data_IF_575835018145
#
_entry.id   IF_575835018145
#
_cell.length_a   1.000
_cell.length_b   1.000
_cell.length_c   1.000
_cell.angle_alpha   90.00
_cell.angle_beta   90.00
_cell.angle_gamma   90.00
#
_symmetry.space_group_name_H-M   'P 1'
#
loop_
_entity.id
_entity.type
_entity.pdbx_description
1 polymer ?
#
# COMPACT_ATOMS: atom_id res chain seq x y z
N UNK A 1 -1.33 -11.60 29.64
CA UNK A 1 -1.22 -10.87 27.55
C UNK A 1 0.24 -11.32 26.79
N UNK A 2 0.07 -11.82 25.77
CA UNK A 2 0.92 -11.80 24.97
C UNK A 2 1.18 -10.47 24.28
N UNK A 3 2.46 -10.01 24.05
CA UNK A 3 2.97 -8.97 23.79
C UNK A 3 2.39 -8.70 22.12
N UNK A 4 1.53 -7.56 21.86
CA UNK A 4 1.15 -7.33 20.61
C UNK A 4 2.33 -7.04 19.75
N UNK A 5 2.37 -7.27 18.41
CA UNK A 5 3.58 -6.51 17.45
C UNK A 5 3.15 -4.77 17.25
N UNK A 6 3.86 -4.04 17.54
CA UNK A 6 3.61 -2.89 17.01
C UNK A 6 3.81 -2.37 15.45
N UNK A 7 3.31 -2.07 15.16
CA UNK A 7 3.17 -1.98 13.40
C UNK A 7 3.28 -0.52 12.98
N UNK A 8 3.59 -0.41 12.41
CA UNK A 8 3.12 1.04 11.37
C UNK A 8 3.53 1.23 9.81
N UNK A 9 2.66 2.08 9.21
CA UNK A 9 2.58 1.87 7.65
C UNK A 9 2.59 3.34 6.79
N UNK A 10 3.18 3.60 6.25
CA UNK A 10 3.21 4.74 5.70
C UNK A 10 1.91 4.82 4.24
N UNK A 11 1.30 5.92 5.21
CA UNK A 11 -0.65 5.83 4.97
C UNK A 11 -0.67 6.90 3.75
N UNK A 12 -0.88 6.62 2.66
CA UNK A 12 -1.06 7.23 1.59
C UNK A 12 -2.02 7.41 1.28
N UNK A 13 -2.56 9.02 0.70
CA UNK A 13 -4.23 8.93 0.01
C UNK A 13 -4.45 8.61 -0.89
N UNK A 14 -5.20 7.29 -1.52
CA UNK A 14 -5.30 7.03 -2.60
C UNK A 14 -5.25 7.87 -3.75
N UNK A 15 -6.30 8.61 -4.07
CA UNK A 15 -6.02 9.91 -5.29
C UNK A 15 -4.56 10.42 -5.74
N UNK A 16 -3.80 10.25 -4.79
CA UNK A 16 -2.22 10.55 -4.98
C UNK A 16 -1.36 9.30 -5.34
N UNK A 17 -2.20 8.04 -5.18
CA UNK A 17 -1.48 6.79 -5.97
C UNK A 17 -2.41 6.47 -7.24
N UNK A 18 -3.13 7.23 -7.71
CA UNK A 18 -3.44 6.69 -9.20
C UNK A 18 -2.87 6.89 -10.02
N UNK A 19 -3.41 6.07 -11.18
CA UNK A 19 -2.55 6.33 -12.61
C UNK A 19 -3.01 6.90 -13.54
N UNK A 20 -3.20 7.88 -14.63
CA UNK A 20 -3.38 8.62 -15.77
C UNK A 20 -2.98 7.63 -16.60
N UNK A 21 -2.45 6.04 -16.98
CA UNK A 21 -2.57 5.40 -17.86
C UNK A 21 -2.85 4.44 -18.22
N UNK A 22 -3.68 3.80 -16.37
CA UNK A 22 -4.30 2.68 -16.45
C UNK A 22 -5.18 2.70 -15.04
N UNK A 23 -5.54 1.21 -14.38
CA UNK A 23 -6.36 0.70 -13.39
C UNK A 23 -4.41 0.18 -12.32
N UNK A 24 -4.84 0.79 -11.35
CA UNK A 24 -3.96 0.16 -9.89
C UNK A 24 -4.59 -0.97 -9.33
N UNK A 25 -3.97 -1.55 -8.39
CA UNK A 25 -4.55 -2.24 -7.67
C UNK A 25 -3.70 -1.93 -6.25
N UNK A 26 -4.36 -1.72 -5.00
CA UNK A 26 -4.04 -1.03 -3.66
C UNK A 26 -4.68 -1.67 -2.52
N UNK A 27 -3.79 -1.64 -1.27
CA UNK A 27 -4.52 -2.02 0.32
C UNK A 27 -5.42 -1.27 0.77
N UNK A 28 -6.32 -1.46 0.47
CA UNK A 28 -7.50 -0.08 1.43
C UNK A 28 -7.04 -0.18 2.58
N UNK A 29 -7.13 0.71 3.33
CA UNK A 29 -6.93 0.27 4.85
C UNK A 29 -8.68 1.18 5.09
N UNK A 30 -9.08 0.39 6.39
CA UNK A 30 -9.90 1.33 7.18
C UNK A 30 -9.18 1.33 8.31
N UNK A 31 -9.53 2.25 9.32
CA UNK A 31 -8.91 2.90 10.51
C UNK A 31 -10.51 2.95 11.64
N UNK A 32 -10.01 2.59 13.04
CA UNK A 32 -10.70 3.23 14.06
C UNK A 32 -11.20 4.20 14.38
N UNK A 33 -11.42 4.96 15.51
CA UNK A 33 -11.80 6.06 16.43
C UNK A 33 -10.55 6.51 16.94
N UNK A 34 -9.42 5.13 17.04
CA UNK A 34 -8.16 5.85 17.91
C UNK A 34 -7.64 5.66 16.70
N UNK A 35 -7.21 5.91 15.33
CA UNK A 35 -6.49 6.01 14.19
C UNK A 35 -5.39 5.02 14.47
N UNK A 36 -5.96 3.35 14.52
CA UNK A 36 -5.38 2.15 14.25
C UNK A 36 -5.64 1.72 12.76
N UNK A 37 -4.99 1.03 11.92
CA UNK A 37 -5.23 -0.06 11.06
C UNK A 37 -6.08 -1.45 11.61
N UNK A 38 -7.53 -1.45 10.75
CA UNK A 38 -8.49 -2.60 11.56
C UNK A 38 -8.61 -3.39 10.47
N UNK A 39 -8.07 -2.78 9.08
CA UNK A 39 -8.31 -3.73 7.91
C UNK A 39 -8.04 -3.62 6.56
N UNK A 40 -7.12 -4.45 6.06
CA UNK A 40 -6.40 -3.82 5.12
C UNK A 40 -7.05 -4.68 4.04
N UNK A 41 -7.93 -4.59 3.11
CA UNK A 41 -8.58 -4.75 1.64
C UNK A 41 -7.71 -4.84 0.36
N UNK A 42 -7.27 -6.35 -0.01
CA UNK A 42 -6.65 -5.98 -1.61
C UNK A 42 -7.39 -5.41 -2.52
N UNK A 43 -7.38 -4.02 -3.05
CA UNK A 43 -8.61 -3.55 -3.81
C UNK A 43 -7.77 -3.81 -5.34
N UNK A 44 -8.47 -3.92 -6.61
CA UNK A 44 -7.73 -3.89 -7.56
C UNK A 44 -9.07 -3.63 -8.71
N UNK A 45 -7.94 -3.31 -9.89
CA UNK A 45 -8.91 -2.07 -10.87
C UNK A 45 -9.72 -0.70 -10.53
N UNK A 46 -8.80 -0.22 -9.52
CA UNK A 46 -9.08 1.17 -9.44
C UNK A 46 -8.63 2.03 -10.58
N UNK A 47 -9.09 2.76 -10.77
CA UNK A 47 -8.93 3.79 -11.88
C UNK A 47 -10.10 4.99 -11.71
N UNK A 48 -10.13 6.07 -11.84
CA UNK A 48 -10.51 7.23 -11.92
C UNK A 48 -11.75 7.36 -13.52
N UNK A 49 -12.95 7.16 -13.17
CA UNK A 49 -13.83 7.74 -14.38
C UNK A 49 -13.93 9.06 -14.85
N UNK A 50 -14.57 8.74 -16.00
CA UNK A 50 -14.63 10.00 -16.95
C UNK A 50 -15.83 10.96 -16.35
N UNK A 51 -16.83 10.87 -15.34
CA UNK A 51 -17.00 11.47 -14.26
C UNK A 51 -16.59 12.07 -12.82
N UNK A 52 -15.11 11.19 -13.11
CA UNK A 52 -14.66 11.94 -12.04
C UNK A 52 -14.45 10.89 -10.60
N UNK A 53 -15.56 10.14 -10.67
CA UNK A 53 -15.21 8.93 -9.54
C UNK A 53 -14.61 8.17 -9.61
N UNK A 54 -13.77 7.48 -8.57
CA UNK A 54 -13.29 6.42 -8.31
C UNK A 54 -13.43 4.92 -8.47
N UNK A 55 -13.50 3.82 -9.45
CA UNK A 55 -14.35 3.22 -8.87
C UNK A 55 -13.07 1.89 -8.99
N UNK A 56 -13.67 0.78 -8.69
CA UNK A 56 -12.72 -0.15 -8.34
C UNK A 56 -13.61 -1.46 -8.44
N UNK A 57 -12.72 -2.73 -9.38
CA UNK A 57 -13.82 -3.83 -9.65
C UNK A 57 -13.29 -4.39 -10.73
N UNK A 58 -13.77 -5.51 -11.59
CA UNK A 58 -13.90 -5.97 -13.69
C UNK A 58 -15.71 -5.37 -13.45
N UNK A 59 -15.96 -6.64 -13.38
CA UNK A 59 -17.71 -6.88 -13.63
C UNK A 59 -19.12 -5.70 -12.11
N UNK A 60 -18.36 -5.74 -11.17
CA UNK A 60 -18.82 -5.17 -9.86
C UNK A 60 -18.75 -4.52 -9.56
N UNK A 61 -18.41 -3.33 -10.51
CA UNK A 61 -17.63 -2.00 -10.07
C UNK A 61 -18.26 -1.47 -8.99
N UNK A 62 -17.36 -0.85 -8.20
CA UNK A 62 -17.71 0.04 -6.41
C UNK A 62 -17.28 1.30 -6.73
N UNK A 63 -17.83 2.24 -5.80
CA UNK A 63 -17.42 3.69 -5.70
C UNK A 63 -16.33 3.51 -4.75
N UNK A 64 -15.46 3.93 -5.01
CA UNK A 64 -14.13 3.47 -3.49
C UNK A 64 -13.93 5.36 -3.56
N UNK A 65 -14.12 5.75 -1.96
CA UNK A 65 -13.76 7.13 -1.51
C UNK A 65 -12.23 7.31 -1.62
N UNK A 66 -12.02 8.69 -2.37
CA UNK A 66 -9.87 8.87 -3.31
C UNK A 66 -9.51 9.82 -1.96
N UNK A 67 -10.22 9.67 -0.90
CA UNK A 67 -9.59 9.73 -0.13
C UNK A 67 -9.14 8.84 1.25
N UNK A 68 -9.73 7.95 1.19
CA UNK A 68 -9.27 6.59 1.67
C UNK A 68 -7.61 6.14 1.83
N UNK A 69 -7.27 5.85 3.07
CA UNK A 69 -5.68 5.40 3.26
C UNK A 69 -5.65 4.20 2.46
N UNK A 70 -4.25 4.44 2.15
CA UNK A 70 -3.87 2.67 1.12
C UNK A 70 -2.17 2.61 1.50
N UNK A 71 -2.30 1.01 1.44
CA UNK A 71 -1.11 0.82 1.40
C UNK A 71 -0.62 0.34 0.38
N UNK A 72 0.65 1.00 0.07
CA UNK A 72 2.13 0.96 -0.58
C UNK A 72 3.02 0.21 -0.32
N UNK A 73 3.18 -0.52 0.49
CA UNK A 73 3.82 -1.55 0.67
C UNK A 73 5.16 -0.94 1.52
N UNK A 74 5.02 0.11 2.18
CA UNK A 74 6.34 0.87 3.00
C UNK A 74 5.82 0.51 4.53
N UNK A 75 6.44 -0.46 5.20
CA UNK A 75 5.91 -1.05 6.80
C UNK A 75 7.17 -0.61 7.73
N UNK A 76 6.68 0.03 8.97
CA UNK A 76 7.61 0.00 9.71
C UNK A 76 7.06 -1.15 10.79
N UNK A 77 8.36 -2.49 11.10
CA UNK A 77 7.66 -3.72 11.60
C UNK A 77 9.07 -3.70 12.62
N UNK A 78 8.64 -4.59 14.06
CA UNK A 78 9.80 -4.64 14.94
C UNK A 78 10.43 -5.59 14.18
N UNK A 79 11.80 -6.19 14.59
CA UNK A 79 12.37 -7.71 14.18
C UNK A 79 11.53 -8.92 14.64
N UNK A 80 10.60 -8.71 15.09
CA UNK A 80 9.93 -10.39 15.59
C UNK A 80 8.82 -10.32 14.98
N UNK A 81 8.78 -9.52 13.91
CA UNK A 81 7.91 -9.67 12.85
C UNK A 81 8.73 -10.70 11.79
N UNK A 82 9.95 -10.62 11.56
CA UNK A 82 10.48 -11.62 10.70
C UNK A 82 10.02 -13.12 11.27
N UNK A 83 9.87 -13.34 12.35
CA UNK A 83 9.60 -14.58 12.69
C UNK A 83 8.02 -15.14 12.62
N UNK A 84 7.40 -14.08 12.10
CA UNK A 84 6.51 -14.42 12.30
C UNK A 84 6.20 -14.47 10.88
N UNK A 85 6.48 -14.09 9.60
CA UNK A 85 6.58 -13.63 8.50
C UNK A 85 7.67 -15.37 7.65
N UNK A 86 8.84 -16.05 8.29
CA UNK A 86 8.73 -17.09 8.21
C UNK A 86 8.22 -18.01 8.32
N UNK A 87 7.17 -18.19 9.43
CA UNK A 87 5.81 -19.07 10.15
C UNK A 87 4.87 -19.44 8.81
N UNK A 88 4.38 -17.78 8.62
CA UNK A 88 3.78 -18.02 7.38
C UNK A 88 3.56 -17.71 5.89
N UNK A 89 5.51 -17.52 5.99
CA UNK A 89 5.78 -18.45 4.53
C UNK A 89 5.51 -19.70 4.41
N UNK A 90 6.14 -20.47 5.11
CA UNK A 90 6.25 -22.02 5.28
C UNK A 90 4.78 -22.53 5.11
N UNK A 91 3.50 -21.80 5.49
CA UNK A 91 2.46 -22.32 5.30
C UNK A 91 1.99 -21.90 3.76
N UNK A 92 2.15 -20.42 3.53
CA UNK A 92 2.08 -19.98 1.96
C UNK A 92 2.47 -21.63 1.36
N UNK A 93 3.90 -21.89 1.55
CA UNK A 93 4.36 -22.32 0.22
C UNK A 93 3.42 -24.04 0.44
N UNK A 94 3.26 -24.24 1.59
CA UNK A 94 2.83 -25.68 1.69
C UNK A 94 1.23 -25.83 1.08
N UNK A 95 0.76 -24.44 1.30
CA UNK A 95 -0.59 -24.82 0.57
C UNK A 95 -0.74 -24.21 -1.19
N UNK A 96 0.03 -23.49 -1.39
CA UNK A 96 0.38 -22.70 -2.90
C UNK A 96 1.49 -22.81 -3.44
N UNK A 97 2.72 -23.24 -3.07
CA UNK A 97 3.41 -23.49 -3.61
C UNK A 97 4.04 -24.58 -5.26
N UNK A 98 2.79 -25.12 -5.52
CA UNK A 98 2.84 -25.73 -6.68
C UNK A 98 1.81 -25.07 -7.48
N UNK A 99 1.42 -23.79 -7.29
CA UNK A 99 0.17 -22.91 -7.97
C UNK A 99 0.64 -22.23 -8.56
N UNK A 100 1.23 -21.64 -9.95
CA UNK A 100 1.83 -21.08 -10.67
C UNK A 100 1.17 -19.08 -10.34
N UNK A 101 1.92 -18.18 -10.14
CA UNK A 101 1.37 -17.31 -10.27
C UNK A 101 1.09 -16.91 -8.86
N UNK A 102 0.86 -17.66 -7.97
CA UNK A 102 0.48 -17.17 -6.44
C UNK A 102 1.63 -16.40 -5.99
N UNK A 103 1.15 -15.59 -5.04
CA UNK A 103 1.79 -14.62 -4.80
C UNK A 103 1.80 -14.51 -2.97
N UNK A 104 3.12 -14.43 -2.15
CA UNK A 104 3.03 -14.00 -0.46
C UNK A 104 2.62 -12.57 -0.24
N UNK A 105 1.42 -11.96 -0.43
CA UNK A 105 1.44 -10.58 0.15
C UNK A 105 1.65 -10.09 1.64
N UNK A 106 2.62 -9.19 1.73
CA UNK A 106 2.69 -8.76 3.19
C UNK A 106 1.75 -7.77 3.81
N UNK A 107 0.89 -6.96 2.90
CA UNK A 107 -0.35 -6.63 3.39
C UNK A 107 -2.04 -7.83 4.18
N UNK A 108 -1.53 -9.35 3.41
CA UNK A 108 -2.50 -10.05 4.21
C UNK A 108 -2.18 -10.22 5.29
N UNK A 109 -0.50 -10.86 5.20
CA UNK A 109 -0.46 -11.30 6.43
C UNK A 109 -0.06 -10.49 7.88
N UNK A 110 -0.03 -9.19 7.62
CA UNK A 110 -0.49 -8.18 8.57
C UNK A 110 -1.75 -8.03 8.88
N UNK A 111 -2.53 -7.66 8.01
CA UNK A 111 -4.15 -7.98 8.23
C UNK A 111 -4.81 -9.21 9.30
N UNK A 112 -3.82 -10.12 8.79
CA UNK A 112 -4.66 -11.54 9.78
C UNK A 112 -4.15 -11.17 10.96
N UNK A 113 -2.85 -10.53 11.56
CA UNK A 113 -2.34 -10.52 12.48
C UNK A 113 -3.18 -8.90 13.09
N UNK A 114 -3.67 -8.15 12.74
CA UNK A 114 -4.50 -7.13 13.22
C UNK A 114 -5.86 -7.98 13.35
N UNK A 115 -6.53 -8.72 12.23
CA UNK A 115 -7.79 -9.24 12.59
C UNK A 115 -7.78 -10.16 14.03
N UNK A 116 -6.91 -10.66 14.52
CA UNK A 116 -6.20 -11.59 15.27
C UNK A 116 -6.31 -11.34 16.89
N UNK A 117 -5.82 -10.23 16.85
CA UNK A 117 -5.47 -9.17 17.80
C UNK A 117 -4.10 -9.71 18.06
N UNK A 118 -2.83 -9.82 17.60
CA UNK A 118 -1.71 -9.76 17.63
C UNK A 118 -0.36 -9.16 17.24
N UNK A 119 -1.64 -8.08 16.66
CA UNK A 119 -0.61 -6.68 16.29
C UNK A 119 -1.77 -5.43 16.24
N UNK A 120 -0.80 -4.34 16.82
CA UNK A 120 -1.47 -3.08 16.25
C UNK A 120 -0.91 -2.38 14.89
N UNK A 121 -1.66 -1.29 14.31
CA UNK A 121 -0.74 -1.03 13.32
C UNK A 121 -1.06 0.27 13.20
N UNK A 122 -0.10 1.30 13.26
CA UNK A 122 -0.47 2.85 13.18
C UNK A 122 -0.33 3.35 11.67
N UNK A 123 -1.65 3.82 11.19
CA UNK A 123 -0.81 4.72 9.84
C UNK A 123 -0.29 5.80 10.08
N UNK A 124 0.57 6.23 9.42
CA UNK A 124 1.62 7.79 9.05
C UNK A 124 1.20 7.77 8.15
N UNK A 125 0.05 9.28 7.87
CA UNK A 125 -0.30 9.97 6.55
C UNK A 125 0.88 10.43 6.19
N UNK A 126 0.77 10.24 5.02
CA UNK A 126 1.74 10.78 3.78
C UNK A 126 0.38 11.58 2.69
N UNK A 127 0.77 12.87 2.57
CA UNK A 127 -0.35 13.89 1.27
C UNK A 127 0.72 13.50 -0.15
N UNK A 128 1.85 13.35 0.33
CA UNK A 128 2.83 12.92 -1.04
C UNK A 128 2.29 12.31 -2.04
N UNK A 129 2.68 12.61 -3.47
CA UNK A 129 2.04 12.12 -4.62
C UNK A 129 3.18 10.66 -5.07
N UNK A 130 2.67 9.82 -4.90
CA UNK A 130 3.32 8.56 -4.96
C UNK A 130 3.54 8.49 -6.59
N UNK A 131 5.06 8.20 -6.75
CA UNK A 131 5.54 7.73 -8.41
C UNK A 131 5.91 6.68 -9.08
N UNK A 132 5.47 5.68 -9.69
CA UNK A 132 5.95 4.26 -10.20
C UNK A 132 6.46 4.42 -11.09
N UNK A 133 7.23 4.00 -11.94
CA UNK A 133 8.04 3.72 -13.45
C UNK A 133 7.02 2.35 -13.49
N UNK A 134 6.04 1.53 -13.84
CA UNK A 134 5.87 0.41 -14.27
C UNK A 134 5.64 0.49 -15.79
N UNK A 135 5.94 1.14 -16.56
CA UNK A 135 6.19 1.57 -17.77
C UNK A 135 7.07 2.45 -18.40
N UNK A 136 7.37 2.11 -19.65
CA UNK A 136 8.74 2.97 -19.95
C UNK A 136 8.33 4.51 -20.21
N UNK A 137 6.80 4.98 -20.72
CA UNK A 137 6.23 5.91 -21.02
C UNK A 137 5.98 6.42 -19.13
N UNK A 138 5.92 6.22 -18.15
CA UNK A 138 6.22 6.70 -16.76
C UNK A 138 7.24 7.50 -16.67
N UNK A 139 8.73 7.04 -17.30
CA UNK A 139 9.45 7.50 -16.82
C UNK A 139 9.94 9.15 -16.93
N UNK A 140 9.36 9.59 -18.15
CA UNK A 140 9.14 11.02 -18.62
C UNK A 140 8.64 11.98 -17.11
N UNK A 141 7.58 11.55 -17.02
CA UNK A 141 6.68 11.99 -16.31
C UNK A 141 7.20 11.91 -15.05
N UNK A 142 8.19 10.83 -14.11
CA UNK A 142 8.61 11.09 -13.27
C UNK A 142 10.27 11.81 -13.25
N UNK A 143 10.47 11.53 -13.88
CA UNK A 143 12.29 12.51 -13.76
C UNK A 143 11.29 13.84 -14.00
N UNK A 144 10.70 14.78 -14.44
CA UNK A 144 10.05 15.98 -14.53
C UNK A 144 9.21 16.28 -13.10
N UNK A 145 8.65 15.09 -12.49
CA UNK A 145 8.39 15.37 -11.02
C UNK A 145 9.46 15.78 -9.88
N UNK A 146 10.25 14.63 -9.89
CA UNK A 146 11.52 14.89 -9.47
C UNK A 146 12.05 16.25 -8.89
N UNK A 147 12.31 16.48 -10.65
CA UNK A 147 13.18 17.98 -11.30
C UNK A 147 12.19 18.72 -10.50
N UNK A 148 11.05 18.52 -10.61
CA UNK A 148 9.96 20.25 -9.73
C UNK A 148 10.17 19.79 -7.97
N UNK A 149 10.51 18.90 -7.65
CA UNK A 149 10.59 18.90 -6.08
C UNK A 149 12.11 19.59 -5.91
N UNK A 150 12.62 19.17 -6.48
CA UNK A 150 14.07 19.54 -6.44
C UNK A 150 14.50 21.16 -6.89
N UNK A 151 14.04 21.63 -7.92
CA UNK A 151 13.49 22.91 -7.81
C UNK A 151 13.05 23.74 -7.18
N UNK A 152 12.02 23.19 -6.16
CA UNK A 152 10.70 23.29 -5.27
C UNK A 152 11.94 23.68 -3.76
N UNK A 153 12.65 22.85 -3.75
CA UNK A 153 13.52 22.96 -2.44
C UNK A 153 13.34 21.74 -1.95
N UNK A 154 12.06 20.59 -2.20
CA UNK A 154 11.85 19.58 -0.97
C UNK A 154 12.58 18.49 -1.01
N UNK A 155 13.57 18.14 -2.49
CA UNK A 155 14.89 17.26 -2.55
C UNK A 155 16.38 18.23 -2.77
N UNK A 156 17.32 17.90 -1.84
CA UNK A 156 18.52 18.37 -2.35
C UNK A 156 18.74 17.83 -3.56
N UNK A 157 19.45 18.76 -4.85
CA UNK A 157 20.12 18.55 -5.53
C UNK A 157 21.30 17.38 -5.86
N UNK A 158 21.94 17.07 -4.68
CA UNK A 158 22.61 16.09 -4.53
C UNK A 158 22.19 15.45 -3.25
N UNK A 159 21.77 14.02 -3.43
CA UNK A 159 21.75 12.73 -2.23
C UNK A 159 23.25 12.60 -1.29
N UNK A 160 24.03 12.62 -2.22
CA UNK A 160 24.90 12.15 -1.52
C UNK A 160 26.02 12.73 -1.75
N UNK A 161 27.06 13.32 -0.41
CA UNK A 161 28.32 14.07 -0.74
C UNK A 161 29.26 13.45 -1.87
#
# INVERSE_FOLDING_TARGET
>A
KKDKLDLSMAAFILKNTLSDNGSVTRGICSVDGEHNVVEIEETYNIRREADGKVMAGEDDRKEVSEDSFVSMNMWGCPPEFFGVLETEFVKFLKKYGDMPKSEFLLPIVIDKLIKNGDADCKPLESHDKWFGVTYAEDKASVCEAIAKLIKDGVYPAKLWD
#
